data_IF_822110674489
#
_entry.id   IF_822110674489
#
_cell.length_a   1.000
_cell.length_b   1.000
_cell.length_c   1.000
_cell.angle_alpha   90.00
_cell.angle_beta   90.00
_cell.angle_gamma   90.00
#
_symmetry.space_group_name_H-M   'P 1'
#
loop_
_entity.id
_entity.type
_entity.pdbx_description
1 polymer ?
#
# COMPACT_ATOMS: atom_id res chain seq x y z
N UNK A 1 18.65 -5.64 9.28
CA UNK A 1 17.64 -4.65 9.79
C UNK A 1 17.55 -3.53 8.44
N UNK A 2 16.12 -4.08 8.29
CA UNK A 2 15.64 -2.96 6.76
C UNK A 2 15.31 -1.98 7.73
N UNK A 3 15.31 -0.66 7.33
CA UNK A 3 14.93 0.50 7.56
C UNK A 3 13.61 0.53 7.00
N UNK A 4 12.27 0.54 7.50
CA UNK A 4 11.29 0.81 6.54
C UNK A 4 11.10 2.58 6.03
N UNK A 5 11.22 3.36 5.05
CA UNK A 5 11.28 4.80 4.87
C UNK A 5 9.93 5.15 5.97
N UNK A 6 9.61 6.06 6.34
CA UNK A 6 8.76 6.53 7.62
C UNK A 6 7.48 6.64 6.86
N UNK A 7 7.57 7.33 5.28
CA UNK A 7 6.56 7.57 4.72
C UNK A 7 5.68 5.90 4.28
N UNK A 8 6.58 4.90 4.25
CA UNK A 8 5.92 3.64 4.12
C UNK A 8 5.43 3.37 5.83
N UNK A 9 5.86 3.34 6.60
CA UNK A 9 5.58 2.89 7.89
C UNK A 9 4.41 3.03 7.80
N UNK A 10 3.74 4.54 7.35
CA UNK A 10 2.60 5.28 8.05
C UNK A 10 1.40 5.26 7.02
N UNK A 11 2.59 4.78 5.94
CA UNK A 11 1.16 3.64 4.86
C UNK A 11 0.67 2.91 5.33
N UNK A 12 1.70 1.84 6.02
CA UNK A 12 1.07 0.63 6.13
C UNK A 12 -0.30 0.65 7.55
N UNK A 13 0.07 1.94 8.23
CA UNK A 13 -0.78 2.75 9.41
C UNK A 13 -2.32 2.87 8.58
N UNK A 14 -2.14 3.29 7.38
CA UNK A 14 -3.29 3.94 7.09
C UNK A 14 -4.22 2.63 6.55
N UNK A 15 -3.07 2.21 6.09
CA UNK A 15 -4.05 0.73 5.04
C UNK A 15 -4.50 -0.52 6.31
N UNK A 16 -3.62 -0.95 7.52
CA UNK A 16 -3.95 -1.24 8.35
C UNK A 16 -5.44 -1.12 9.55
N UNK A 17 -5.70 0.06 9.58
CA UNK A 17 -6.90 0.74 10.14
C UNK A 17 -7.93 1.19 9.63
N UNK A 18 -7.55 0.84 8.20
CA UNK A 18 -9.14 0.85 7.44
C UNK A 18 -9.27 -0.37 6.34
N UNK A 19 -10.54 -0.85 6.76
CA UNK A 19 -10.97 -2.15 6.93
C UNK A 19 -11.05 -2.49 4.86
N UNK A 20 -11.17 -1.02 4.71
CA UNK A 20 -11.46 -1.22 2.70
C UNK A 20 -10.44 -1.06 2.54
N UNK A 21 -9.22 -0.53 2.61
CA UNK A 21 -7.83 -0.15 1.95
C UNK A 21 -7.27 -1.77 2.63
N UNK A 22 -7.67 -2.51 3.91
CA UNK A 22 -7.17 -3.80 3.86
C UNK A 22 -7.10 -4.67 2.66
N UNK A 23 -8.35 -4.70 2.53
CA UNK A 23 -9.28 -5.53 1.29
C UNK A 23 -8.41 -5.54 -0.18
N UNK A 24 -8.27 -4.19 -0.41
CA UNK A 24 -7.96 -3.62 -1.67
C UNK A 24 -6.35 -3.77 -1.29
N UNK A 25 -6.10 -3.59 -0.42
CA UNK A 25 -4.28 -3.91 -0.34
C UNK A 25 -4.05 -5.47 -0.68
N UNK A 26 -4.85 -6.34 0.16
CA UNK A 26 -5.05 -7.86 -0.27
C UNK A 26 -4.89 -8.21 -1.88
N UNK A 27 -5.57 -7.49 -2.08
CA UNK A 27 -5.96 -7.87 -3.79
C UNK A 27 -4.91 -7.85 -4.11
N UNK A 28 -4.18 -6.42 -4.20
CA UNK A 28 -3.30 -6.35 -5.04
C UNK A 28 -1.93 -7.30 -4.51
N UNK A 29 -1.54 -7.25 -3.29
CA UNK A 29 -0.80 -7.73 -3.06
C UNK A 29 -0.42 -9.38 -3.51
N UNK A 30 -1.49 -9.99 -3.56
CA UNK A 30 -1.85 -11.45 -4.16
C UNK A 30 -1.68 -11.20 -5.82
N UNK A 31 -2.28 -10.50 -6.49
CA UNK A 31 -2.25 -10.32 -7.86
C UNK A 31 -1.03 -9.73 -8.61
N UNK A 32 -0.89 -10.58 -10.00
CA UNK A 32 -0.10 -10.56 -10.55
C UNK A 32 0.70 -9.21 -10.50
N UNK A 33 2.16 -9.09 -11.39
CA UNK A 33 2.71 -7.59 -10.87
C UNK A 33 1.97 -6.42 -12.23
N UNK A 34 1.23 -6.69 -13.33
CA UNK A 34 0.85 -6.30 -14.07
C UNK A 34 -0.53 -5.43 -13.77
N UNK A 35 -1.48 -6.84 -12.68
CA UNK A 35 -2.53 -6.12 -12.33
C UNK A 35 -2.33 -5.27 -10.96
N UNK A 36 -1.21 -5.67 -10.44
CA UNK A 36 -0.85 -4.45 -9.02
C UNK A 36 -0.72 -3.27 -9.86
N UNK A 37 0.64 -2.92 -10.59
CA UNK A 37 1.27 -1.68 -10.83
C UNK A 37 -0.14 -0.59 -11.76
N UNK A 38 -1.20 -1.67 -12.04
CA UNK A 38 -2.19 -0.58 -12.99
C UNK A 38 -3.23 -0.32 -11.79
N UNK A 39 -3.63 -1.10 -10.66
CA UNK A 39 -4.61 -0.97 -8.80
C UNK A 39 -3.70 0.29 -8.39
N UNK A 40 -2.82 0.55 -8.18
CA UNK A 40 -1.98 1.48 -7.83
C UNK A 40 -1.64 2.71 -8.47
N UNK A 41 -1.65 2.45 -9.87
CA UNK A 41 -1.80 3.66 -10.25
C UNK A 41 -2.89 4.18 -10.99
N UNK A 42 -4.30 3.20 -10.34
CA UNK A 42 -5.39 4.01 -10.64
C UNK A 42 -6.04 4.81 -9.60
N UNK A 43 -4.99 3.96 -7.95
CA UNK A 43 -5.50 4.89 -6.78
C UNK A 43 -5.06 6.27 -7.03
N UNK A 44 -3.60 5.87 -6.97
CA UNK A 44 -2.81 7.15 -6.83
C UNK A 44 -3.10 8.55 -7.80
N UNK A 45 -3.49 8.06 -9.27
CA UNK A 45 -4.66 9.16 -9.72
C UNK A 45 -6.12 9.53 -9.32
N UNK A 46 -6.47 8.38 -8.29
CA UNK A 46 -8.00 9.15 -7.89
C UNK A 46 -7.59 10.48 -6.53
N UNK A 47 -6.47 9.89 -6.28
CA UNK A 47 -6.08 10.75 -4.83
C UNK A 47 -5.17 12.26 -5.27
N UNK A 48 -4.63 12.12 -6.53
CA UNK A 48 -4.18 13.39 -7.17
C UNK A 48 -5.66 14.30 -7.32
N UNK A 49 -6.53 13.36 -7.66
CA UNK A 49 -7.56 14.57 -8.05
C UNK A 49 -8.33 14.43 -7.06
N UNK A 50 -8.03 14.04 -5.83
CA UNK A 50 -9.12 14.44 -4.76
C UNK A 50 -8.14 15.51 -4.16
N UNK A 51 -6.69 15.92 -4.05
CA UNK A 51 -6.57 16.67 -3.59
C UNK A 51 -5.48 16.45 -2.57
N UNK A 52 -4.85 15.05 -2.13
CA UNK A 52 -4.15 14.67 -1.12
C UNK A 52 -2.61 14.98 -1.40
N UNK A 53 -2.17 14.92 -0.23
CA UNK A 53 -0.63 14.72 0.14
C UNK A 53 0.06 14.55 -1.00
N UNK A 54 1.00 15.37 -2.01
CA UNK A 54 2.19 14.77 -2.29
C UNK A 54 2.51 13.73 -1.59
N UNK A 55 3.17 13.56 -0.63
CA UNK A 55 4.18 12.46 0.11
C UNK A 55 2.90 10.97 -0.19
N UNK A 56 2.04 11.59 0.41
CA UNK A 56 1.34 10.54 0.42
C UNK A 56 1.33 9.66 -0.88
N UNK A 57 0.76 10.47 -1.74
CA UNK A 57 0.33 9.79 -3.03
C UNK A 57 1.65 8.85 -3.70
N UNK A 58 2.81 9.57 -3.26
CA UNK A 58 4.37 9.13 -3.73
C UNK A 58 4.62 7.43 -2.62
N UNK A 59 4.11 7.57 -1.53
CA UNK A 59 4.64 6.38 -1.08
C UNK A 59 3.39 5.55 -1.67
N UNK A 60 2.10 5.62 -2.07
CA UNK A 60 1.29 4.79 -2.26
C UNK A 60 1.85 4.24 -3.81
N UNK A 61 1.87 4.87 -4.15
CA UNK A 61 2.77 4.65 -5.64
C UNK A 61 3.80 3.49 -5.85
N UNK A 62 4.55 3.89 -4.34
CA UNK A 62 5.93 2.65 -4.10
C UNK A 62 4.94 1.09 -3.78
N UNK A 63 4.28 1.00 -3.98
CA UNK A 63 3.55 -0.50 -3.86
C UNK A 63 3.27 -1.16 -5.24
N UNK A 64 3.44 -0.30 -6.05
CA UNK A 64 3.98 -1.05 -7.44
C UNK A 64 4.70 -1.85 -7.51
N UNK A 65 5.96 -1.42 -6.79
CA UNK A 65 7.08 -2.34 -6.69
C UNK A 65 6.54 -3.91 -5.79
N UNK A 66 6.78 -4.83 -5.94
CA UNK A 66 6.73 -5.85 -5.43
C UNK A 66 7.80 -6.20 -4.40
N UNK A 67 8.77 -6.17 -3.81
CA UNK A 67 9.44 -6.65 -3.12
C UNK A 67 9.00 -5.24 -1.93
N UNK A 68 8.63 -4.29 -2.27
CA UNK A 68 8.20 -2.96 -1.44
C UNK A 68 6.39 -3.13 -0.98
N UNK A 69 5.54 -3.81 -1.93
CA UNK A 69 4.55 -4.39 -1.20
C UNK A 69 4.85 -5.27 -0.67
N UNK A 70 5.28 -6.43 -0.54
CA UNK A 70 5.39 -7.61 0.03
C UNK A 70 6.27 -7.36 1.81
N UNK A 71 6.60 -6.29 1.94
CA UNK A 71 7.65 -5.46 3.26
C UNK A 71 6.15 -5.30 3.73
N UNK A 72 5.44 -4.10 2.90
CA UNK A 72 4.19 -3.52 3.72
C UNK A 72 3.45 -4.46 4.39
N UNK A 73 3.24 -4.98 3.21
CA UNK A 73 1.91 -6.26 3.60
C UNK A 73 2.59 -7.16 5.16
N UNK A 74 3.83 -7.52 5.20
CA UNK A 74 4.16 -8.16 6.24
C UNK A 74 4.70 -7.26 7.62
N UNK A 75 4.65 -5.74 7.66
CA UNK A 75 4.09 -4.70 8.48
C UNK A 75 2.81 -4.72 9.35
N UNK A 76 1.89 -4.90 7.97
CA UNK A 76 0.26 -4.80 8.04
C UNK A 76 0.29 -6.32 9.03
N UNK A 77 0.31 -7.65 8.08
CA UNK A 77 0.21 -8.89 9.29
C UNK A 77 1.16 -8.62 10.81
N UNK A 78 1.92 -8.19 10.68
CA UNK A 78 2.46 -8.34 11.82
C UNK A 78 1.70 -7.38 13.18
N UNK A 79 1.37 -6.22 12.47
CA UNK A 79 0.54 -5.38 13.56
C UNK A 79 -0.94 -5.52 13.99
N UNK A 80 -1.61 -5.90 12.69
CA UNK A 80 -2.81 -6.31 12.85
C UNK A 80 -3.49 -7.63 12.53
N UNK A 81 -2.25 -8.43 12.13
CA UNK A 81 -2.49 -10.14 12.00
C UNK A 81 -3.51 -10.07 10.40
N UNK A 82 -3.20 -11.61 9.97
CA UNK A 82 -3.05 -11.79 8.43
C UNK A 82 -4.30 -11.56 7.93
N UNK A 83 -3.97 -11.73 6.57
CA UNK A 83 -5.54 -11.09 6.07
C UNK A 83 -6.61 -12.49 5.90
N UNK A 84 -7.31 -12.37 5.92
CA UNK A 84 -8.49 -13.34 5.71
C UNK A 84 -9.13 -12.66 4.14
#
# INVERSE_FOLDING_TARGET
>A
MTDMPDALVAIARVIGEDEQLRHWFHHIATAPDNIRVSAVGRLTSQMTAGGEDAKIIAAFGLLSDGPTCRAVQQVINDRYGPMK
#
